data_IF_077005093871
#
_entry.id   IF_077005093871
#
_cell.length_a   1.000
_cell.length_b   1.000
_cell.length_c   1.000
_cell.angle_alpha   90.00
_cell.angle_beta   90.00
_cell.angle_gamma   90.00
#
_symmetry.space_group_name_H-M   'P 1'
#
loop_
_entity.id
_entity.type
_entity.pdbx_description
1 polymer ?
#
# COMPACT_ATOMS: atom_id res chain seq x y z
N UNK A 1 -19.88 17.81 2.23
CA UNK A 1 -19.37 16.65 1.96
C UNK A 1 -17.92 16.08 2.84
N UNK A 2 -18.04 15.53 3.78
CA UNK A 2 -17.07 15.09 4.89
C UNK A 2 -15.58 14.74 3.64
N UNK A 3 -14.50 15.07 4.52
CA UNK A 3 -13.25 15.06 4.50
C UNK A 3 -13.10 13.56 3.21
N UNK A 4 -13.38 12.60 4.11
CA UNK A 4 -13.68 10.85 3.40
C UNK A 4 -13.81 11.22 2.19
N UNK A 5 -15.41 11.74 2.14
CA UNK A 5 -15.97 11.90 0.28
C UNK A 5 -15.13 12.55 -0.60
N UNK A 6 -14.26 13.67 0.05
CA UNK A 6 -13.51 13.82 -1.14
C UNK A 6 -11.87 12.71 -1.30
N UNK A 7 -11.88 12.53 -0.64
CA UNK A 7 -10.31 11.38 -0.54
C UNK A 7 -11.11 10.30 -1.92
N UNK A 8 -12.03 9.79 -1.00
CA UNK A 8 -12.67 8.73 -1.84
C UNK A 8 -12.54 9.15 -3.06
N UNK A 9 -13.62 10.48 -3.47
CA UNK A 9 -13.63 11.03 -4.45
C UNK A 9 -12.38 10.78 -5.50
N UNK A 10 -11.36 11.30 -5.07
CA UNK A 10 -10.43 11.55 -5.68
C UNK A 10 -9.53 10.33 -6.40
N UNK A 11 -9.76 9.34 -5.46
CA UNK A 11 -9.20 8.16 -5.82
C UNK A 11 -10.11 7.40 -6.97
N UNK A 12 -11.10 7.35 -6.84
CA UNK A 12 -12.46 6.89 -7.76
C UNK A 12 -11.73 7.74 -9.37
N UNK A 13 -11.44 8.87 -8.92
CA UNK A 13 -11.57 9.83 -10.36
C UNK A 13 -10.04 9.73 -11.10
N UNK A 14 -8.45 9.30 -9.87
CA UNK A 14 -7.51 8.81 -10.26
C UNK A 14 -7.74 7.26 -11.00
N UNK A 15 -8.27 6.57 -10.64
CA UNK A 15 -8.43 5.05 -11.16
C UNK A 15 -9.64 5.11 -12.88
N UNK A 16 -10.58 6.41 -12.90
CA UNK A 16 -11.41 6.23 -13.98
C UNK A 16 -10.35 6.91 -15.22
N UNK A 17 -9.22 7.82 -14.69
CA UNK A 17 -8.28 8.57 -15.88
C UNK A 17 -7.54 7.62 -16.39
N UNK A 18 -7.20 6.35 -15.92
CA UNK A 18 -6.33 5.77 -16.29
C UNK A 18 -6.80 4.11 -17.37
N UNK A 19 -8.05 4.48 -17.72
CA UNK A 19 -8.67 3.67 -18.61
C UNK A 19 -8.52 3.90 -19.90
N UNK A 20 -7.06 4.33 -20.34
CA UNK A 20 -7.10 4.63 -22.03
C UNK A 20 -5.76 4.07 -22.44
N UNK A 21 -5.86 2.76 -22.48
CA UNK A 21 -5.01 2.11 -23.62
C UNK A 21 -5.11 0.84 -23.90
N UNK A 22 -5.16 0.59 -25.10
CA UNK A 22 -4.64 -0.51 -25.90
C UNK A 22 -4.73 -1.99 -25.35
N UNK A 23 -5.61 -2.97 -26.66
CA UNK A 23 -5.87 -4.16 -26.85
C UNK A 23 -4.67 -5.11 -27.01
N UNK A 24 -4.25 -5.41 -26.28
CA UNK A 24 -2.92 -6.58 -26.43
C UNK A 24 -3.18 -7.70 -25.48
N UNK A 25 -3.18 -9.13 -26.23
CA UNK A 25 -3.36 -10.05 -25.24
C UNK A 25 -2.48 -10.41 -23.98
N UNK A 26 -1.49 -9.65 -23.74
CA UNK A 26 -0.49 -9.74 -22.59
C UNK A 26 -0.91 -9.06 -20.94
N UNK A 27 -1.12 -10.15 -20.21
CA UNK A 27 -1.79 -9.56 -19.03
C UNK A 27 -0.70 -9.02 -18.52
N UNK A 28 0.49 -8.80 -18.41
CA UNK A 28 1.16 -7.71 -17.73
C UNK A 28 2.47 -7.07 -18.80
N UNK A 29 2.22 -5.71 -19.28
CA UNK A 29 3.24 -5.44 -19.97
C UNK A 29 4.79 -5.18 -19.56
N UNK A 30 5.45 -4.94 -19.92
CA UNK A 30 6.62 -4.15 -19.58
C UNK A 30 6.42 -2.58 -20.06
N UNK A 31 6.58 -1.55 -19.09
CA UNK A 31 6.83 -0.96 -19.27
C UNK A 31 6.60 0.39 -17.68
N UNK A 32 5.85 1.17 -17.75
CA UNK A 32 5.14 1.69 -16.75
C UNK A 32 3.82 1.44 -16.02
N UNK A 33 3.73 0.91 -14.61
CA UNK A 33 3.05 0.55 -13.82
C UNK A 33 2.52 1.41 -12.51
N UNK A 34 1.18 1.27 -12.47
CA UNK A 34 0.84 2.31 -11.38
C UNK A 34 0.14 0.95 -10.25
N UNK A 35 -0.54 1.35 -9.46
CA UNK A 35 -1.63 0.62 -8.50
C UNK A 35 -1.91 1.40 -7.27
N UNK A 36 -3.46 1.02 -7.22
CA UNK A 36 -3.62 1.80 -5.73
C UNK A 36 -4.79 0.84 -5.18
N UNK A 37 -4.38 0.63 -3.76
CA UNK A 37 -4.88 -0.42 -2.75
C UNK A 37 -5.58 0.37 -1.47
N UNK A 38 -6.60 -0.39 -1.25
CA UNK A 38 -7.08 -0.49 -0.18
C UNK A 38 -6.69 -1.65 0.86
N UNK A 39 -6.34 -1.09 2.17
CA UNK A 39 -5.37 -2.20 3.03
C UNK A 39 -6.13 -2.08 4.64
N UNK A 40 -6.13 -3.21 5.17
CA UNK A 40 -6.88 -3.22 6.40
C UNK A 40 -5.71 -4.03 7.49
N UNK A 41 -5.23 -3.35 8.70
CA UNK A 41 -4.54 -3.99 9.05
C UNK A 41 -5.36 -4.47 10.88
N UNK A 42 -6.20 -5.68 10.42
CA UNK A 42 -7.47 -6.54 10.96
C UNK A 42 -8.24 -5.84 12.10
N UNK A 43 -8.45 -4.55 11.14
CA UNK A 43 -9.97 -3.85 12.06
C UNK A 43 -9.08 -2.78 12.55
N UNK A 44 -7.63 -2.63 12.97
CA UNK A 44 -6.99 -1.28 13.67
C UNK A 44 -6.98 -0.31 13.03
N UNK A 45 -6.05 -0.61 11.82
CA UNK A 45 -5.98 1.18 10.87
C UNK A 45 -6.67 0.52 9.28
N UNK A 46 -7.47 1.08 8.77
CA UNK A 46 -7.93 1.20 7.50
C UNK A 46 -6.74 2.60 6.82
N UNK A 47 -7.05 1.94 5.46
CA UNK A 47 -5.41 2.80 4.83
C UNK A 47 -5.81 2.65 3.30
N UNK A 48 -5.32 3.42 2.34
CA UNK A 48 -4.99 3.27 1.02
C UNK A 48 -3.74 3.78 0.75
N UNK A 49 -2.89 2.93 -0.36
CA UNK A 49 -2.39 3.37 -0.80
C UNK A 49 -2.16 3.50 -2.59
N UNK A 50 -0.92 3.79 -3.08
CA UNK A 50 -0.88 4.11 -4.13
C UNK A 50 0.57 3.95 -4.47
N UNK A 51 0.85 3.17 -5.53
CA UNK A 51 2.15 2.97 -5.89
C UNK A 51 2.80 3.33 -7.03
N UNK A 52 3.62 3.87 -8.04
CA UNK A 52 3.73 4.36 -9.64
C UNK A 52 5.35 3.66 -9.83
N UNK A 53 5.39 3.06 -10.68
CA UNK A 53 7.00 2.48 -11.06
C UNK A 53 6.95 1.57 -12.21
N UNK A 54 7.79 1.03 -12.45
CA UNK A 54 8.50 0.56 -13.83
C UNK A 54 8.21 -1.55 -13.91
N UNK A 55 7.83 -1.44 -14.83
CA UNK A 55 7.80 -3.63 -14.79
C UNK A 55 8.91 -3.67 -16.25
N UNK A 56 10.09 -3.91 -15.18
CA UNK A 56 11.08 -4.54 -16.20
C UNK A 56 11.10 -5.57 -17.23
N UNK A 57 10.30 -6.49 -16.56
CA UNK A 57 9.69 -7.85 -17.49
C UNK A 57 8.65 -7.88 -17.17
N UNK A 58 7.98 -9.22 -17.49
CA UNK A 58 6.54 -9.62 -16.81
C UNK A 58 6.26 -10.11 -15.75
N UNK A 59 7.30 -10.15 -14.61
CA UNK A 59 7.84 -10.79 -13.74
C UNK A 59 8.23 -9.82 -12.66
N UNK A 60 8.66 -8.88 -12.50
CA UNK A 60 9.63 -8.15 -11.87
C UNK A 60 9.13 -6.32 -11.73
N UNK A 61 8.61 -6.02 -10.79
CA UNK A 61 8.35 -4.74 -10.45
C UNK A 61 8.88 -3.58 -9.81
N UNK A 62 9.55 -2.45 -10.04
CA UNK A 62 10.17 -1.51 -8.83
C UNK A 62 9.68 -0.42 -9.36
N UNK A 63 9.00 0.28 -8.05
CA UNK A 63 8.12 1.30 -7.64
C UNK A 63 8.10 2.52 -6.60
N UNK A 64 7.86 3.39 -6.37
CA UNK A 64 7.55 4.08 -4.92
C UNK A 64 6.21 4.08 -4.77
N UNK A 65 6.18 4.45 -3.67
CA UNK A 65 4.45 5.40 -3.23
C UNK A 65 4.49 5.76 -2.27
N UNK A 66 3.26 6.27 -2.05
CA UNK A 66 2.57 6.62 -0.59
C UNK A 66 1.01 6.16 -0.07
N UNK A 67 1.02 6.26 1.36
CA UNK A 67 0.18 5.61 1.69
C UNK A 67 -0.63 6.31 2.98
N UNK A 68 -1.70 6.86 3.63
CA UNK A 68 -2.32 6.88 4.15
C UNK A 68 -3.15 6.15 5.30
N UNK A 69 -3.27 6.21 6.33
CA UNK A 69 -4.31 5.49 7.47
C UNK A 69 -4.76 6.18 8.27
N UNK A 70 -6.22 5.84 8.64
CA UNK A 70 -7.17 6.35 9.64
C UNK A 70 -7.27 5.16 10.81
N UNK A 71 -7.40 5.19 11.95
CA UNK A 71 -8.05 4.51 13.06
C UNK A 71 -9.58 4.77 13.05
N UNK A 72 -10.24 4.00 13.00
CA UNK A 72 -11.83 4.12 12.29
C UNK A 72 -12.22 4.02 13.51
N UNK A 73 -11.99 3.55 15.31
CA UNK A 73 -12.30 3.22 16.14
C UNK A 73 -11.84 4.02 17.96
N UNK A 74 -11.53 5.58 17.49
CA UNK A 74 -10.83 6.37 18.44
C UNK A 74 -11.77 7.18 18.24
N UNK A 75 -11.55 7.68 19.56
CA UNK A 75 -12.64 9.13 19.82
C UNK A 75 -11.62 10.67 19.55
N UNK A 76 -10.26 10.53 19.12
CA UNK A 76 -9.17 11.11 17.98
C UNK A 76 -8.53 9.92 17.26
N UNK A 77 -9.04 10.58 15.88
CA UNK A 77 -8.53 9.80 14.86
C UNK A 77 -7.17 9.87 14.59
N UNK A 78 -5.93 9.08 14.99
CA UNK A 78 -4.43 9.22 14.72
C UNK A 78 -4.40 9.10 13.54
N UNK A 79 -3.97 9.80 12.38
CA UNK A 79 -3.91 9.32 10.78
C UNK A 79 -2.40 9.73 10.52
N UNK A 80 -1.89 8.49 9.85
CA UNK A 80 -0.35 7.95 9.76
C UNK A 80 0.10 8.49 8.38
N UNK A 81 0.82 9.10 7.60
CA UNK A 81 1.11 8.98 6.07
C UNK A 81 2.54 7.92 6.12
N UNK A 82 2.61 7.81 4.74
CA UNK A 82 3.85 6.86 4.65
C UNK A 82 4.33 7.11 3.36
N UNK A 83 5.46 6.88 3.40
CA UNK A 83 6.54 6.87 1.61
C UNK A 83 6.99 5.54 1.30
N UNK A 84 7.01 4.80 0.51
CA UNK A 84 7.69 3.87 0.47
C UNK A 84 8.39 3.34 -1.01
N UNK A 85 9.37 2.75 -0.87
CA UNK A 85 9.81 2.15 -2.09
C UNK A 85 8.87 0.80 -2.12
N UNK A 86 8.61 0.10 -3.51
CA UNK A 86 7.58 -1.31 -3.52
C UNK A 86 8.56 -1.89 -4.99
N UNK A 87 8.88 -3.42 -4.37
CA UNK A 87 9.05 -4.24 -5.21
C UNK A 87 7.86 -5.64 -4.96
N UNK A 88 7.48 -5.86 -6.52
CA UNK A 88 7.05 -7.18 -6.33
C UNK A 88 7.22 -7.98 -7.89
N UNK A 89 7.54 -9.32 -7.43
CA UNK A 89 7.50 -10.04 -8.26
C UNK A 89 6.22 -11.40 -8.44
N UNK A 90 6.06 -11.67 -9.56
CA UNK A 90 5.40 -12.03 -10.29
C UNK A 90 5.56 -13.61 -10.46
N UNK A 91 5.39 -14.48 -10.06
CA UNK A 91 5.90 -15.88 -10.06
C UNK A 91 5.32 -16.34 -11.55
N UNK A 92 4.23 -16.22 -11.54
CA UNK A 92 4.12 -16.97 -13.52
C UNK A 92 3.60 -16.28 -14.37
N UNK A 93 3.77 -16.22 -15.96
CA UNK A 93 3.41 -15.11 -16.85
C UNK A 93 2.26 -15.62 -17.23
N UNK A 94 1.18 -15.86 -16.37
CA UNK A 94 -0.47 -16.01 -16.26
C UNK A 94 -1.16 -15.18 -16.29
N UNK A 95 -2.34 -15.77 -16.31
CA UNK A 95 -3.65 -14.72 -15.84
C UNK A 95 -3.55 -14.26 -14.70
N UNK A 96 -3.84 -15.12 -13.76
CA UNK A 96 -3.50 -15.61 -12.53
C UNK A 96 -2.19 -15.85 -12.18
N UNK A 97 -1.81 -15.40 -10.81
CA UNK A 97 0.06 -15.66 -10.67
C UNK A 97 -0.12 -15.00 -8.85
N UNK A 98 0.68 -16.35 -8.28
CA UNK A 98 1.48 -15.69 -7.47
C UNK A 98 2.16 -14.13 -7.57
N UNK A 99 1.89 -13.82 -5.87
CA UNK A 99 2.74 -12.71 -6.35
C UNK A 99 3.56 -12.20 -4.80
N UNK A 100 5.00 -12.54 -4.85
CA UNK A 100 5.63 -12.08 -3.50
C UNK A 100 6.03 -10.36 -3.80
N UNK A 101 6.19 -9.64 -2.73
CA UNK A 101 6.64 -8.56 -2.54
C UNK A 101 7.06 -8.06 -1.16
N UNK A 102 8.18 -6.94 -1.59
CA UNK A 102 8.43 -6.23 -0.06
C UNK A 102 8.78 -4.67 -0.12
N UNK A 103 8.11 -4.26 0.57
CA UNK A 103 7.27 -2.58 0.76
C UNK A 103 8.70 -2.36 2.05
N UNK A 104 9.48 -0.81 1.76
CA UNK A 104 10.46 -0.57 2.97
C UNK A 104 10.58 0.87 2.62
N UNK A 105 10.32 1.74 3.84
CA UNK A 105 10.12 3.51 3.51
C UNK A 105 9.72 3.84 5.42
N UNK A 106 9.63 5.11 5.17
CA UNK A 106 8.79 5.75 6.18
C UNK A 106 7.75 6.20 6.97
N UNK A 107 7.52 6.00 7.49
CA UNK A 107 5.85 6.74 8.43
C UNK A 107 5.98 7.30 9.62
N UNK A 108 5.35 8.63 9.02
CA UNK A 108 4.93 9.72 9.68
C UNK A 108 3.66 9.76 10.00
N UNK A 109 3.21 9.91 11.67
CA UNK A 109 2.27 10.37 12.56
C UNK A 109 1.87 11.75 12.63
N UNK A 110 0.30 12.17 12.23
CA UNK A 110 -0.05 13.56 12.27
C UNK A 110 -0.85 13.65 13.60
N UNK A 111 -1.24 14.39 13.96
CA UNK A 111 -1.70 14.41 15.16
C UNK A 111 -1.66 13.82 16.28
N UNK A 112 -0.38 13.66 17.47
CA UNK A 112 -0.11 12.68 18.35
C UNK A 112 -0.10 13.25 18.95
N UNK A 113 -0.88 14.13 20.02
CA UNK A 113 -0.73 15.08 21.05
C UNK A 113 -1.23 13.76 22.54
N UNK A 114 -0.15 13.77 23.30
CA UNK A 114 -0.25 13.44 24.19
C UNK A 114 -1.77 13.50 25.51
N UNK A 115 -2.02 12.18 25.10
CA UNK A 115 -2.81 11.28 25.80
C UNK A 115 -2.89 9.78 26.39
N UNK A 116 -2.03 9.43 26.73
CA UNK A 116 -2.24 7.77 26.90
C UNK A 116 -2.63 7.13 26.71
N UNK A 117 -1.98 7.00 25.31
CA UNK A 117 -1.86 5.73 24.30
C UNK A 117 -0.57 5.48 23.80
N UNK A 118 -1.21 4.68 23.02
CA UNK A 118 0.42 3.95 22.62
C UNK A 118 1.07 5.43 21.23
N UNK A 119 2.46 5.76 21.79
CA UNK A 119 2.65 6.69 21.05
C UNK A 119 3.28 6.08 19.60
N UNK A 120 2.67 6.06 18.69
CA UNK A 120 3.66 5.44 17.30
C UNK A 120 3.60 6.50 16.82
N UNK A 121 5.29 6.80 17.24
CA UNK A 121 6.35 7.65 16.83
C UNK A 121 6.48 7.33 15.09
N UNK A 122 7.65 8.31 14.67
CA UNK A 122 7.53 8.12 13.38
C UNK A 122 8.86 7.14 13.06
N UNK A 123 8.64 6.38 12.33
CA UNK A 123 9.89 5.07 11.89
C UNK A 123 10.15 4.12 10.67
N UNK A 124 10.88 4.03 10.66
CA UNK A 124 11.63 2.87 9.16
C UNK A 124 10.57 1.86 9.50
N UNK A 125 9.77 1.33 8.17
CA UNK A 125 9.23 -0.43 8.18
C UNK A 125 9.96 -0.31 6.96
N UNK A 126 9.41 -1.92 6.98
CA UNK A 126 9.64 -3.52 5.68
C UNK A 126 8.31 -3.72 6.43
N UNK A 127 7.63 -4.48 5.04
CA UNK A 127 6.82 -5.04 4.89
C UNK A 127 6.82 -5.95 3.69
N UNK A 128 6.91 -7.15 3.86
CA UNK A 128 6.87 -8.41 3.33
C UNK A 128 5.58 -9.00 3.08
N UNK A 129 4.96 -9.35 1.84
CA UNK A 129 3.63 -9.34 1.35
C UNK A 129 4.12 -10.66 0.60
N UNK A 130 2.66 -11.50 0.73
CA UNK A 130 2.55 -12.53 -0.37
C UNK A 130 0.88 -12.50 -1.07
N UNK A 131 0.42 -13.20 -2.14
CA UNK A 131 -0.51 -12.02 -2.57
C UNK A 131 -0.95 -12.97 -4.46
N UNK A 132 -1.70 -12.86 -4.50
CA UNK A 132 -2.38 -13.31 -5.83
C UNK A 132 -2.68 -12.33 -6.73
N UNK A 133 -2.22 -11.89 -8.06
CA UNK A 133 -2.96 -11.17 -8.67
C UNK A 133 -3.62 -11.94 -9.91
N UNK A 134 -4.43 -11.09 -10.91
CA UNK A 134 -5.70 -11.82 -11.53
C UNK A 134 -5.07 -10.25 -12.78
N UNK A 135 -4.43 -10.91 -14.02
CA UNK A 135 -4.43 -9.85 -14.95
C UNK A 135 -6.00 -9.70 -15.83
N UNK A 136 -6.32 -8.47 -15.97
CA UNK A 136 -7.07 -8.10 -16.54
C UNK A 136 -6.44 -8.30 -17.98
N UNK A 137 -7.59 -8.27 -18.99
CA UNK A 137 -7.02 -7.48 -20.35
C UNK A 137 -6.59 -6.29 -20.43
N UNK A 138 -5.64 -5.39 -21.28
CA UNK A 138 -5.48 -4.37 -21.16
C UNK A 138 -4.27 -4.20 -20.62
N UNK A 139 -3.64 -5.09 -20.08
CA UNK A 139 -2.45 -4.66 -18.52
C UNK A 139 -3.11 -4.31 -17.42
N UNK A 140 -4.30 -4.23 -17.25
CA UNK A 140 -4.98 -3.62 -15.94
C UNK A 140 -4.73 -5.10 -14.62
N UNK A 141 -4.88 -5.50 -13.76
CA UNK A 141 -5.07 -6.12 -12.81
C UNK A 141 -5.89 -6.21 -11.86
N UNK A 142 -6.38 -7.15 -10.41
CA UNK A 142 -6.45 -7.38 -9.67
C UNK A 142 -5.98 -7.85 -8.54
N UNK A 143 -5.44 -7.71 -7.53
CA UNK A 143 -4.27 -8.19 -6.31
C UNK A 143 -5.11 -8.45 -5.13
N UNK A 144 -4.93 -9.34 -4.56
CA UNK A 144 -5.15 -9.65 -2.86
C UNK A 144 -3.59 -10.31 -2.57
N UNK A 145 -3.32 -9.38 -1.01
CA UNK A 145 -2.51 -9.47 -0.40
C UNK A 145 -2.71 -9.78 1.01
N UNK A 146 -1.53 -11.23 1.64
CA UNK A 146 -1.11 -10.52 2.98
C UNK A 146 0.00 -10.43 3.29
N UNK A 147 0.12 -9.83 4.12
CA UNK A 147 1.60 -9.17 4.60
C UNK A 147 1.98 -8.92 6.26
N UNK A 148 3.13 -8.30 6.32
CA UNK A 148 3.10 -7.68 7.69
C UNK A 148 4.14 -7.03 7.91
N UNK A 149 3.30 -5.48 8.02
CA UNK A 149 4.46 -4.65 8.41
C UNK A 149 5.14 -4.55 9.47
N UNK A 150 6.43 -4.55 9.70
CA UNK A 150 7.61 -4.05 10.77
C UNK A 150 7.93 -2.70 11.05
N UNK A 151 7.80 -2.10 12.10
CA UNK A 151 8.26 -0.82 12.30
C UNK A 151 8.88 -0.82 13.18
N UNK A 152 10.28 0.13 12.82
CA UNK A 152 10.86 0.43 13.66
C UNK A 152 11.46 1.82 14.20
N UNK A 153 10.59 2.06 15.42
CA UNK A 153 10.61 3.71 15.81
C UNK A 153 12.10 4.27 15.88
N UNK A 154 11.67 5.24 14.78
CA UNK A 154 12.80 6.75 15.11
C UNK A 154 12.33 7.76 15.90
N UNK A 155 13.30 7.45 16.80
CA UNK A 155 12.61 8.26 18.59
C UNK A 155 13.94 8.44 19.04
N UNK A 156 13.55 9.29 20.54
CA UNK A 156 14.44 9.51 21.22
C UNK A 156 14.58 8.59 22.60
N UNK A 157 16.15 8.02 22.49
CA UNK A 157 16.31 7.00 23.71
C UNK A 157 15.95 6.87 24.62
N UNK A 158 15.06 8.06 25.34
CA UNK A 158 14.48 7.80 26.60
C UNK A 158 12.94 7.15 26.57
N UNK A 159 12.72 7.06 25.86
CA UNK A 159 11.61 6.53 25.68
C UNK A 159 11.46 4.69 25.29
N UNK A 160 11.00 3.60 26.04
CA UNK A 160 11.25 2.09 25.59
C UNK A 160 10.66 1.82 24.46
N UNK A 161 10.86 1.95 22.83
CA UNK A 161 10.03 2.07 21.96
C UNK A 161 10.53 0.67 21.46
N UNK A 162 9.45 0.16 21.75
CA UNK A 162 9.44 -1.49 20.90
C UNK A 162 8.97 -1.54 19.36
N UNK A 163 9.78 -2.07 18.22
CA UNK A 163 9.60 -2.80 17.58
C UNK A 163 8.35 -2.96 17.23
N UNK A 164 7.08 -2.59 16.70
CA UNK A 164 5.87 -3.24 16.19
C UNK A 164 5.67 -3.88 15.17
N UNK A 165 5.24 -5.10 15.23
CA UNK A 165 4.38 -5.67 14.19
C UNK A 165 2.73 -5.78 14.23
N UNK A 166 2.80 -5.64 12.74
CA UNK A 166 1.27 -5.13 12.33
C UNK A 166 0.90 -6.04 10.73
N UNK A 167 0.58 -7.20 11.24
CA UNK A 167 -0.26 -7.99 10.22
C UNK A 167 -1.57 -7.36 9.35
N UNK A 168 -1.49 -7.20 7.65
CA UNK A 168 -1.95 -6.44 6.91
C UNK A 168 -2.50 -7.30 6.04
N UNK A 169 -4.17 -6.83 5.38
CA UNK A 169 -4.45 -7.45 4.37
C UNK A 169 -5.14 -6.43 3.60
N UNK A 170 -4.21 -6.68 1.88
CA UNK A 170 -4.95 -5.60 1.11
C UNK A 170 -5.51 -6.00 -0.20
N UNK A 171 -6.33 -5.50 -0.64
CA UNK A 171 -7.00 -5.32 -2.17
C UNK A 171 -6.42 -4.27 -3.41
N UNK A 172 -6.21 -4.77 -4.10
CA UNK A 172 -5.45 -3.72 -5.31
C UNK A 172 -5.64 -3.80 -6.56
N UNK A 173 -6.17 -2.91 -7.64
CA UNK A 173 -6.51 -2.25 -8.78
C UNK A 173 -4.65 -2.22 -9.39
N UNK A 174 -4.10 -2.86 -10.26
CA UNK A 174 -3.04 -2.27 -11.14
C UNK A 174 -3.66 -1.88 -12.48
N UNK A 175 -2.67 -0.84 -12.81
CA UNK A 175 -3.12 0.16 -14.19
C UNK A 175 -2.08 0.71 -14.98
#
# INVERSE_FOLDING_TARGET
MNQFSKVLLAGVLIVVSSIGASAQNDYRLRGYKGSVSITDHFGVWLGAETSHGYMFNRNVYLGAGIGGYIFPNGTENPSFGEAFLDFHSYLRDKKGTPVVGLKTGYMHGFDYENKGGMKLQNGLFVEPNVGWSWGLRSGHGLTISLGGKVIAPLGDKRTDQKTLFMPKISFGFEF
#
